data_IF_111043881062
#
_entry.id   IF_111043881062
#
_cell.length_a   1.000
_cell.length_b   1.000
_cell.length_c   1.000
_cell.angle_alpha   90.00
_cell.angle_beta   90.00
_cell.angle_gamma   90.00
#
_symmetry.space_group_name_H-M   'P 1'
#
loop_
_entity.id
_entity.type
_entity.pdbx_description
1 polymer ?
#
# COMPACT_ATOMS: atom_id res chain seq x y z
N UNK A 1 -14.62 -0.19 9.90
CA UNK A 1 -14.81 0.54 10.08
C UNK A 1 -15.15 1.39 8.73
N UNK A 2 -16.53 1.44 8.39
CA UNK A 2 -17.33 1.59 7.20
C UNK A 2 -17.32 3.26 6.87
N UNK A 3 -17.19 3.84 8.10
CA UNK A 3 -16.68 5.63 7.93
C UNK A 3 -15.70 5.69 7.13
N UNK A 4 -14.48 5.33 7.69
CA UNK A 4 -13.20 5.19 6.86
C UNK A 4 -13.03 4.95 5.55
N UNK A 5 -13.77 4.15 4.99
CA UNK A 5 -14.33 3.96 3.74
C UNK A 5 -15.11 4.91 2.91
N UNK A 6 -16.39 5.29 3.74
CA UNK A 6 -17.12 6.07 2.88
C UNK A 6 -16.43 7.65 2.78
N UNK A 7 -15.44 7.98 4.12
CA UNK A 7 -14.91 9.21 4.26
C UNK A 7 -13.53 9.41 2.80
N UNK A 8 -13.16 8.09 2.42
CA UNK A 8 -11.81 8.17 1.78
C UNK A 8 -12.88 8.23 0.22
N UNK A 9 -13.71 7.27 0.04
CA UNK A 9 -14.29 7.44 -1.15
C UNK A 9 -14.88 9.18 -1.56
N UNK A 10 -15.51 9.45 -0.67
CA UNK A 10 -16.24 11.45 -0.79
C UNK A 10 -15.53 12.33 -1.05
N UNK A 11 -14.00 11.94 0.04
CA UNK A 11 -12.69 13.17 0.01
C UNK A 11 -12.29 12.72 -1.65
N UNK A 12 -12.09 11.48 -1.87
CA UNK A 12 -10.93 11.34 -2.92
C UNK A 12 -11.89 12.27 -4.13
N UNK A 13 -13.28 11.75 -4.60
CA UNK A 13 -14.36 12.48 -5.79
C UNK A 13 -14.26 13.79 -5.26
N UNK A 14 -14.68 14.56 -4.24
CA UNK A 14 -14.92 16.07 -3.66
C UNK A 14 -13.98 16.82 -4.49
N UNK A 15 -12.55 16.25 -4.04
CA UNK A 15 -11.17 16.96 -4.32
C UNK A 15 -10.36 16.92 -5.47
N UNK A 16 -10.69 15.16 -6.33
CA UNK A 16 -10.48 15.25 -7.51
C UNK A 16 -9.23 14.49 -7.49
N UNK A 17 -8.70 14.01 -6.34
CA UNK A 17 -7.28 13.44 -5.62
C UNK A 17 -7.29 11.55 -5.43
N UNK A 18 -6.41 11.23 -5.42
CA UNK A 18 -6.01 9.76 -4.84
C UNK A 18 -5.81 10.27 -3.75
N UNK A 19 -6.74 9.73 -2.59
CA UNK A 19 -6.34 9.76 -1.49
C UNK A 19 -5.81 8.28 -0.93
N UNK A 20 -4.60 8.72 0.23
CA UNK A 20 -4.48 7.17 0.53
C UNK A 20 -4.81 7.31 2.25
N UNK A 21 -5.52 7.06 2.78
CA UNK A 21 -6.09 7.14 4.38
C UNK A 21 -5.26 5.73 5.10
N UNK A 22 -4.23 6.14 5.58
CA UNK A 22 -3.58 5.20 5.98
C UNK A 22 -4.31 4.75 7.37
N UNK A 23 -4.06 3.45 7.94
CA UNK A 23 -4.61 2.71 8.97
C UNK A 23 -5.17 1.16 8.75
N UNK A 24 -5.54 0.39 9.68
CA UNK A 24 -5.88 -0.92 9.44
C UNK A 24 -6.99 -0.78 9.06
N UNK A 25 -7.57 -1.88 7.48
CA UNK A 25 -6.96 -1.23 6.61
C UNK A 25 -7.00 0.17 6.11
N UNK A 26 -5.21 -0.07 5.23
CA UNK A 26 -5.32 1.32 4.77
C UNK A 26 -6.15 1.33 3.17
N UNK A 27 -7.13 2.44 2.93
CA UNK A 27 -8.14 2.28 2.25
C UNK A 27 -7.18 3.63 1.33
N UNK A 28 -7.76 3.28 0.17
CA UNK A 28 -7.49 4.18 -1.14
C UNK A 28 -8.20 4.53 -2.13
N UNK A 29 -8.68 5.45 -2.34
CA UNK A 29 -9.86 6.32 -2.93
C UNK A 29 -9.18 6.70 -4.14
N UNK A 30 -10.19 7.34 -4.94
CA UNK A 30 -9.68 7.84 -6.21
C UNK A 30 -10.73 8.73 -6.74
N UNK A 31 -10.48 9.85 -7.66
CA UNK A 31 -11.27 10.90 -8.36
C UNK A 31 -12.47 10.25 -9.03
N UNK A 32 -12.80 9.19 -9.82
CA UNK A 32 -13.48 8.40 -10.58
C UNK A 32 -14.42 7.34 -9.14
N UNK A 33 -14.12 7.76 -8.08
CA UNK A 33 -14.75 7.20 -7.18
C UNK A 33 -14.74 5.57 -6.85
N UNK A 34 -13.86 4.70 -7.61
CA UNK A 34 -13.14 3.78 -7.12
C UNK A 34 -12.30 3.76 -5.84
N UNK A 35 -12.42 2.19 -5.14
CA UNK A 35 -11.94 2.24 -3.72
C UNK A 35 -11.24 1.36 -3.94
N UNK A 36 -9.89 1.06 -3.12
CA UNK A 36 -9.27 -0.20 -2.83
C UNK A 36 -9.00 0.20 -1.63
N UNK A 37 -8.59 -1.45 -0.58
CA UNK A 37 -8.52 -1.60 0.32
C UNK A 37 -7.62 -2.57 0.73
N UNK A 38 -5.97 -2.04 1.36
CA UNK A 38 -5.03 -2.79 1.12
C UNK A 38 -4.82 -3.79 2.47
N UNK A 39 -4.58 -5.09 2.11
CA UNK A 39 -5.04 -6.19 3.09
C UNK A 39 -3.62 -6.45 4.41
N UNK A 40 -2.61 -5.86 3.40
CA UNK A 40 -1.03 -6.23 4.07
C UNK A 40 -1.16 -5.46 5.15
N UNK A 41 0.03 -5.49 5.75
CA UNK A 41 0.45 -5.16 7.30
C UNK A 41 -0.26 -5.16 8.00
N UNK A 42 0.78 -4.99 9.26
CA UNK A 42 0.89 -5.26 10.71
C UNK A 42 0.79 -4.01 12.15
N UNK A 43 0.80 -4.51 12.87
CA UNK A 43 1.18 -2.89 13.80
C UNK A 43 2.57 -2.67 14.36
N UNK A 44 3.78 -3.03 13.85
CA UNK A 44 4.90 -2.76 13.07
C UNK A 44 5.33 -1.64 12.48
N UNK A 45 3.86 -1.10 11.45
CA UNK A 45 4.07 -0.06 10.94
C UNK A 45 3.58 1.51 11.65
N UNK A 46 3.14 1.34 12.60
CA UNK A 46 2.78 2.15 13.88
C UNK A 46 3.67 2.80 14.55
N UNK A 47 4.87 2.95 13.83
CA UNK A 47 6.33 3.52 14.10
C UNK A 47 6.83 4.84 13.38
N UNK A 48 7.56 5.55 14.54
CA UNK A 48 7.72 6.97 13.74
C UNK A 48 8.53 6.58 12.33
N UNK A 49 8.29 7.24 11.03
CA UNK A 49 9.29 6.97 10.13
C UNK A 49 8.53 5.93 8.87
N UNK A 50 7.99 5.22 9.26
CA UNK A 50 7.60 4.18 8.58
C UNK A 50 6.56 5.18 7.31
N UNK A 51 5.73 6.13 7.77
CA UNK A 51 5.01 7.05 6.82
C UNK A 51 5.96 7.58 5.62
N UNK A 52 7.23 7.86 5.89
CA UNK A 52 8.23 8.21 5.47
C UNK A 52 8.43 7.27 3.87
N UNK A 53 9.11 5.93 5.28
CA UNK A 53 9.05 5.22 3.62
C UNK A 53 7.50 4.68 2.67
N UNK A 54 6.90 4.69 3.21
CA UNK A 54 5.14 4.67 2.24
C UNK A 54 5.31 5.32 1.06
N UNK A 55 5.75 7.16 1.34
CA UNK A 55 5.91 8.20 0.82
C UNK A 55 6.94 8.06 -0.55
N UNK A 56 8.22 7.22 0.08
CA UNK A 56 9.25 6.97 -0.63
C UNK A 56 8.47 6.32 -2.04
N UNK A 57 8.05 4.89 -1.52
CA UNK A 57 8.03 3.87 -2.56
C UNK A 57 6.56 4.72 -3.11
N UNK A 58 5.54 5.27 -3.38
CA UNK A 58 4.41 6.13 -3.97
C UNK A 58 5.32 7.21 -4.88
N UNK A 59 6.37 7.43 -4.26
CA UNK A 59 7.20 9.07 -5.28
C UNK A 59 7.36 7.99 -6.09
N UNK A 60 8.24 6.90 -5.77
CA UNK A 60 9.65 6.18 -6.70
C UNK A 60 8.71 5.30 -7.99
N UNK A 61 7.37 4.49 -7.25
CA UNK A 61 6.25 4.65 -8.63
C UNK A 61 6.29 5.36 -9.22
N UNK A 62 5.61 6.59 -9.08
CA UNK A 62 5.11 7.65 -9.76
C UNK A 62 6.17 8.05 -10.93
N UNK A 63 7.42 8.58 -10.48
CA UNK A 63 8.61 8.89 -10.71
C UNK A 63 8.88 7.21 -12.46
N UNK A 64 8.55 6.48 -11.72
CA UNK A 64 8.69 5.37 -13.01
C UNK A 64 7.98 5.33 -13.65
N UNK A 65 6.80 6.12 -13.96
CA UNK A 65 5.75 5.77 -14.92
C UNK A 65 4.15 5.43 -14.48
N UNK A 66 4.17 5.01 -13.08
CA UNK A 66 2.75 4.60 -12.60
C UNK A 66 1.72 5.52 -12.65
N UNK A 67 0.52 5.12 -12.96
CA UNK A 67 -0.49 6.23 -12.55
C UNK A 67 -0.62 6.34 -11.39
N UNK A 68 -1.69 7.62 -10.64
CA UNK A 68 -1.32 7.37 -9.57
C UNK A 68 -1.89 6.76 -8.61
N UNK A 69 -3.57 6.55 -9.27
CA UNK A 69 -3.97 5.51 -8.07
C UNK A 69 -2.91 3.86 -7.82
N UNK A 70 -2.06 3.38 -9.39
CA UNK A 70 -1.42 2.14 -9.13
C UNK A 70 -0.33 2.68 -8.07
N UNK A 71 -0.11 3.69 -8.13
CA UNK A 71 1.79 3.95 -7.44
C UNK A 71 0.89 3.93 -5.72
N UNK A 72 -0.19 4.41 -5.95
CA UNK A 72 -0.89 4.41 -4.09
C UNK A 72 -0.69 3.28 -3.84
N UNK A 73 -1.91 2.28 -4.58
CA UNK A 73 -1.95 0.77 -4.04
C UNK A 73 -0.74 -0.37 -4.03
N UNK A 74 -0.31 0.20 -5.23
CA UNK A 74 1.11 -0.54 -5.04
C UNK A 74 2.49 -0.18 -4.08
N UNK A 75 2.46 1.02 -3.74
CA UNK A 75 3.00 1.51 -2.68
C UNK A 75 2.22 1.26 -0.79
N UNK A 76 0.97 1.79 -1.25
CA UNK A 76 0.76 0.76 0.20
C UNK A 76 0.82 -0.83 0.53
N UNK A 77 0.41 -1.57 -0.79
CA UNK A 77 0.86 -3.31 -0.86
C UNK A 77 2.49 -3.74 -0.47
N UNK A 78 3.50 -3.21 -1.10
CA UNK A 78 4.71 -3.32 -0.91
C UNK A 78 5.18 -2.93 0.84
N UNK A 79 4.73 -1.69 1.25
CA UNK A 79 4.92 -1.42 2.18
C UNK A 79 4.43 -2.01 3.30
N UNK A 80 3.26 -2.42 3.53
CA UNK A 80 2.23 -3.57 4.27
C UNK A 80 2.78 -5.24 4.50
N UNK A 81 3.44 -5.43 2.88
CA UNK A 81 3.97 -6.93 2.84
C UNK A 81 5.25 -6.53 3.22
N UNK A 82 6.35 -5.86 3.50
CA UNK A 82 7.39 -5.58 4.02
C UNK A 82 7.11 -5.81 5.53
N UNK A 83 6.54 -4.97 5.91
CA UNK A 83 6.26 -5.36 7.53
C UNK A 83 5.53 -6.74 7.96
N UNK A 84 4.82 -7.45 7.08
CA UNK A 84 4.53 -8.88 7.33
C UNK A 84 5.36 -10.03 7.17
N UNK A 85 6.49 -9.90 6.25
CA UNK A 85 7.37 -10.58 5.97
C UNK A 85 8.63 -10.28 6.93
N UNK A 86 9.02 -9.33 7.84
CA UNK A 86 9.61 -8.88 8.90
C UNK A 86 9.37 -9.72 9.85
N UNK A 87 7.74 -9.34 10.20
CA UNK A 87 7.12 -10.07 11.53
C UNK A 87 7.33 -11.59 11.28
N UNK A 88 7.52 -11.86 10.96
CA UNK A 88 7.85 -13.86 10.45
C UNK A 88 9.35 -14.01 11.44
N UNK A 89 10.22 -12.89 11.65
CA UNK A 89 11.50 -13.17 11.76
C UNK A 89 12.06 -12.08 12.83
N UNK A 90 11.08 -11.31 13.65
CA UNK A 90 11.17 -10.03 14.39
C UNK A 90 9.95 -10.05 15.20
N UNK A 91 9.92 -9.21 16.60
CA UNK A 91 8.52 -9.22 17.06
C UNK A 91 7.94 -7.47 16.36
N UNK A 92 6.63 -7.65 15.38
CA UNK A 92 6.61 -6.29 15.26
C UNK A 92 6.40 -5.12 15.62
N UNK A 93 6.63 -4.89 17.22
CA UNK A 93 6.52 -4.09 17.81
C UNK A 93 8.22 -3.12 17.76
N UNK A 94 9.24 -4.23 16.77
CA UNK A 94 10.67 -3.76 17.01
C UNK A 94 10.57 -3.30 16.21
N UNK A 95 9.92 -3.37 14.70
CA UNK A 95 9.88 -2.98 12.90
C UNK A 95 10.68 -1.77 12.91
N UNK A 96 12.00 -1.29 12.39
CA UNK A 96 12.22 0.06 12.44
C UNK A 96 11.98 0.38 10.83
N UNK A 97 11.74 1.84 10.34
CA UNK A 97 12.03 2.17 8.81
C UNK A 97 13.15 1.46 8.23
N UNK A 98 14.26 1.57 8.81
CA UNK A 98 15.53 0.74 7.98
C UNK A 98 14.99 -0.27 7.80
N UNK A 99 14.98 -1.38 8.56
CA UNK A 99 14.28 -2.66 8.58
C UNK A 99 13.11 -2.80 7.52
N UNK A 100 12.32 -1.53 7.19
CA UNK A 100 11.48 -1.72 6.05
C UNK A 100 12.12 -1.68 4.75
N UNK A 101 12.84 -0.86 4.73
CA UNK A 101 13.73 -0.12 3.53
C UNK A 101 15.01 -1.54 3.21
N UNK A 102 15.32 -2.34 4.64
CA UNK A 102 16.57 -3.28 3.95
C UNK A 102 15.47 -4.44 3.19
N UNK A 103 13.90 -4.69 3.34
CA UNK A 103 13.44 -5.71 3.00
C UNK A 103 12.35 -5.35 1.53
N UNK A 104 12.61 -4.10 0.83
CA UNK A 104 11.90 -3.84 -0.03
C UNK A 104 12.46 -4.40 -1.60
N UNK A 105 13.75 -4.57 -1.69
CA UNK A 105 14.14 -4.91 -2.96
C UNK A 105 13.49 -6.99 -3.06
N UNK A 106 13.48 -7.80 -1.77
CA UNK A 106 12.97 -8.51 -2.22
C UNK A 106 11.66 -8.88 -2.32
N UNK A 107 10.79 -7.85 -1.62
CA UNK A 107 9.21 -7.87 -1.69
C UNK A 107 9.16 -7.38 -3.11
N UNK A 108 9.58 -6.28 -3.52
CA UNK A 108 9.31 -6.04 -5.06
C UNK A 108 9.12 -7.09 -5.73
N UNK A 109 10.84 -8.41 -5.59
CA UNK A 109 11.05 -8.90 -6.79
C UNK A 109 10.20 -10.01 -6.37
N UNK A 110 9.28 -10.31 -5.22
CA UNK A 110 8.24 -11.54 -5.33
C UNK A 110 6.82 -10.93 -6.19
N UNK A 111 6.52 -9.40 -5.82
CA UNK A 111 5.44 -9.00 -6.28
C UNK A 111 5.51 -8.91 -8.19
N UNK A 112 7.03 -8.76 -8.19
CA UNK A 112 7.53 -8.88 -9.81
C UNK A 112 6.89 -10.11 -10.34
N UNK A 113 7.46 -10.74 -9.81
CA UNK A 113 7.27 -12.68 -10.05
C UNK A 113 6.02 -13.35 -10.09
N UNK A 114 5.20 -12.64 -9.10
CA UNK A 114 3.78 -12.79 -8.94
C UNK A 114 3.02 -12.08 -10.05
N UNK A 115 3.36 -11.47 -11.10
CA UNK A 115 2.96 -10.67 -12.18
C UNK A 115 3.51 -11.56 -13.55
N UNK A 116 4.43 -12.28 -13.61
CA UNK A 116 4.57 -13.33 -14.62
C UNK A 116 3.70 -14.03 -15.40
N UNK A 117 3.24 -14.92 -14.29
CA UNK A 117 1.72 -15.63 -14.42
C UNK A 117 0.93 -15.35 -15.31
N UNK A 118 0.33 -14.02 -14.94
CA UNK A 118 -0.81 -13.59 -14.89
C UNK A 118 -1.07 -11.79 -15.34
N UNK A 119 -1.03 -12.02 -16.97
CA UNK A 119 -1.24 -10.37 -17.70
C UNK A 119 -1.95 -9.45 -16.47
N UNK A 120 -1.53 -8.59 -15.31
CA UNK A 120 -1.86 -7.28 -15.18
C UNK A 120 -1.55 -7.26 -13.22
N UNK A 121 -0.67 -6.65 -12.98
CA UNK A 121 -0.19 -6.49 -12.02
C UNK A 121 -1.41 -6.44 -10.68
N UNK A 122 -2.64 -5.63 -11.02
CA UNK A 122 -3.64 -5.65 -10.02
C UNK A 122 -4.83 -6.95 -9.40
N UNK A 123 -4.48 -7.65 -10.69
CA UNK A 123 -5.09 -8.82 -10.30
C UNK A 123 -5.19 -9.46 -9.31
N UNK A 124 -3.70 -9.75 -8.97
CA UNK A 124 -3.37 -10.97 -7.38
C UNK A 124 -2.76 -10.08 -6.54
N UNK A 125 -3.18 -8.81 -5.96
CA UNK A 125 -2.84 -8.43 -5.14
C UNK A 125 -3.77 -8.69 -3.84
N UNK A 126 -4.88 -9.21 -4.25
CA UNK A 126 -5.43 -9.32 -3.17
C UNK A 126 -6.35 -8.09 -2.82
N UNK A 127 -6.40 -7.28 -3.44
CA UNK A 127 -6.45 -5.82 -3.26
C UNK A 127 -8.38 -5.50 -4.03
N UNK A 128 -9.34 -5.63 -3.61
CA UNK A 128 -10.44 -6.08 -3.89
C UNK A 128 -10.78 -4.43 -4.06
N UNK A 129 -11.53 -4.11 -5.29
CA UNK A 129 -12.53 -3.02 -5.55
C UNK A 129 -13.85 -3.37 -4.91
N UNK A 130 -13.89 -2.63 -4.12
CA UNK A 130 -15.16 -2.53 -3.33
C UNK A 130 -15.77 -1.54 -3.84
N UNK A 131 -17.40 -2.39 -3.97
CA UNK A 131 -18.17 -1.61 -4.49
C UNK A 131 -19.14 -1.09 -3.58
#
# INVERSE_FOLDING_TARGET
>A
DAKRIEVTRTFAAEHGVVLLLKGRPTAIGTPDGDLYLNPTGNTGLATGGSGDVLTGLVAGFLAGGARPADAAVLGAYVHGASADSLARNIAERSILPSDLIDVLPAVIAEVEASDEDEKTPLANSGLKKVN
#
